data_IF_534361299951
#
_entry.id   IF_534361299951
#
_cell.length_a   1.000
_cell.length_b   1.000
_cell.length_c   1.000
_cell.angle_alpha   90.00
_cell.angle_beta   90.00
_cell.angle_gamma   90.00
#
_symmetry.space_group_name_H-M   'P 1'
#
loop_
_entity.id
_entity.type
_entity.pdbx_description
1 polymer ?
#
# COMPACT_ATOMS: atom_id res chain seq x y z
N UNK A 1 6.14 6.38 -15.36
CA UNK A 1 5.68 6.58 -16.77
C UNK A 1 5.46 7.29 -18.05
N UNK A 2 4.95 8.32 -17.81
CA UNK A 2 4.59 8.86 -19.03
C UNK A 2 6.28 9.72 -19.36
N UNK A 3 6.68 10.13 -18.24
CA UNK A 3 8.06 10.83 -18.20
C UNK A 3 9.13 9.95 -18.76
N UNK A 4 9.05 8.64 -18.54
CA UNK A 4 10.28 7.81 -18.90
C UNK A 4 9.61 7.46 -20.59
N UNK A 5 8.24 7.08 -20.88
CA UNK A 5 7.91 7.71 -22.51
C UNK A 5 8.38 8.77 -22.70
N UNK A 6 8.17 9.84 -22.35
CA UNK A 6 8.51 11.33 -23.23
C UNK A 6 10.08 10.80 -23.11
N UNK A 7 10.95 10.77 -22.50
CA UNK A 7 12.65 10.42 -22.41
C UNK A 7 13.40 9.64 -23.22
N UNK A 8 12.52 8.30 -22.93
CA UNK A 8 12.85 7.46 -24.45
C UNK A 8 12.39 7.96 -26.15
N UNK A 9 11.11 8.43 -26.28
CA UNK A 9 10.91 8.86 -27.33
C UNK A 9 11.80 10.27 -27.60
N UNK A 10 12.48 10.97 -26.97
CA UNK A 10 13.00 12.23 -27.36
C UNK A 10 14.29 11.76 -27.66
N UNK A 11 15.01 10.63 -26.56
CA UNK A 11 16.67 10.04 -26.56
C UNK A 11 16.46 9.35 -28.19
N UNK A 12 15.65 8.60 -28.16
CA UNK A 12 15.48 7.80 -29.49
C UNK A 12 15.16 8.39 -30.71
N UNK A 13 14.87 9.65 -31.07
CA UNK A 13 14.20 10.40 -31.60
C UNK A 13 12.99 9.65 -32.48
N UNK A 14 12.32 9.29 -31.81
CA UNK A 14 10.86 8.18 -31.97
C UNK A 14 9.73 9.13 -32.17
N UNK A 15 8.87 8.97 -32.91
CA UNK A 15 7.64 9.54 -32.71
C UNK A 15 6.45 9.16 -31.80
N UNK A 16 6.86 7.71 -30.39
CA UNK A 16 5.79 8.19 -30.09
C UNK A 16 6.81 6.78 -29.36
N UNK A 17 6.49 6.96 -28.24
CA UNK A 17 6.64 5.75 -26.82
C UNK A 17 5.25 5.32 -26.22
N UNK A 18 5.23 4.23 -25.27
CA UNK A 18 4.58 3.81 -24.13
C UNK A 18 4.95 2.91 -23.72
N UNK A 19 4.24 2.70 -22.49
CA UNK A 19 4.45 1.80 -21.25
C UNK A 19 3.00 0.95 -21.50
N UNK A 20 3.05 -0.35 -21.43
CA UNK A 20 2.17 -1.11 -21.63
C UNK A 20 2.22 -2.09 -20.38
N UNK A 21 0.81 -1.92 -19.64
CA UNK A 21 0.50 -3.18 -18.70
C UNK A 21 0.31 -4.24 -18.99
N UNK A 22 0.72 -5.29 -18.35
CA UNK A 22 -0.06 -7.04 -18.79
C UNK A 22 -1.17 -7.35 -17.99
N UNK A 23 -2.25 -7.67 -18.33
CA UNK A 23 -3.02 -7.67 -17.60
C UNK A 23 -3.68 -9.25 -18.18
N UNK A 24 -2.96 -10.05 -16.87
CA UNK A 24 -3.31 -11.60 -17.03
C UNK A 24 -4.95 -12.53 -17.68
N UNK A 25 -5.82 -11.91 -17.01
CA UNK A 25 -6.78 -11.94 -16.85
C UNK A 25 -7.19 -12.01 -18.38
N UNK A 26 -6.87 -11.70 -19.21
CA UNK A 26 -7.15 -11.09 -20.53
C UNK A 26 -6.68 -11.49 -21.81
N UNK A 27 -4.67 -11.63 -21.03
CA UNK A 27 -4.16 -12.09 -22.43
C UNK A 27 -3.47 -11.31 -23.11
N UNK A 28 -3.87 -9.54 -22.38
CA UNK A 28 -3.59 -8.14 -23.44
C UNK A 28 -2.84 -7.51 -22.66
N UNK A 29 -2.12 -6.66 -23.07
CA UNK A 29 -1.75 -5.37 -22.96
C UNK A 29 -3.01 -4.23 -22.71
N UNK A 30 -2.28 -3.73 -21.75
CA UNK A 30 -3.48 -1.90 -21.27
C UNK A 30 -2.11 -1.20 -21.82
N UNK A 31 -2.19 -0.23 -22.79
CA UNK A 31 -1.65 1.66 -22.80
C UNK A 31 -1.54 2.10 -21.85
N UNK A 32 -0.78 2.05 -20.19
CA UNK A 32 -1.19 3.00 -19.10
C UNK A 32 0.05 4.11 -19.15
N UNK A 33 0.80 4.72 -20.55
CA UNK A 33 1.48 5.57 -20.66
C UNK A 33 1.58 5.74 -22.08
N UNK A 34 1.70 6.67 -22.52
CA UNK A 34 2.59 6.92 -23.69
C UNK A 34 2.65 8.48 -24.30
N UNK A 35 3.41 8.73 -24.95
CA UNK A 35 3.26 10.19 -25.75
C UNK A 35 3.50 10.08 -27.31
N UNK A 36 3.14 10.84 -27.96
CA UNK A 36 2.80 11.17 -29.34
C UNK A 36 1.49 10.51 -29.69
N UNK A 37 0.84 9.66 -28.73
CA UNK A 37 -0.52 9.37 -29.68
C UNK A 37 -1.93 9.69 -29.45
N UNK A 38 -2.62 9.58 -29.90
CA UNK A 38 -4.34 9.81 -29.66
C UNK A 38 -4.92 10.27 -28.69
N UNK A 39 -5.29 11.33 -27.87
CA UNK A 39 -5.95 11.12 -26.58
C UNK A 39 -6.84 9.42 -26.11
N UNK A 40 -7.56 8.78 -27.08
CA UNK A 40 -8.29 7.58 -26.68
C UNK A 40 -7.32 6.70 -26.65
N UNK A 41 -6.33 6.58 -27.00
CA UNK A 41 -5.08 5.33 -27.08
C UNK A 41 -4.47 5.04 -25.26
N UNK A 42 -4.34 6.32 -24.89
CA UNK A 42 -3.72 5.87 -23.26
C UNK A 42 -4.77 5.05 -22.36
N UNK A 43 -5.21 4.30 -21.70
CA UNK A 43 -5.97 3.81 -20.81
C UNK A 43 -7.32 3.21 -21.36
N UNK A 44 -6.98 3.46 -22.60
CA UNK A 44 -8.11 2.62 -23.56
C UNK A 44 -7.80 1.51 -24.66
N UNK A 45 -6.49 1.83 -25.16
CA UNK A 45 -5.95 1.12 -26.37
C UNK A 45 -5.51 -0.52 -25.69
N UNK A 46 -5.39 -1.82 -26.11
CA UNK A 46 -5.14 -2.83 -25.64
C UNK A 46 -4.55 -3.59 -27.43
N UNK A 47 -3.16 -4.02 -26.79
CA UNK A 47 -2.36 -4.95 -27.77
C UNK A 47 -2.12 -6.37 -26.76
N UNK A 48 -2.31 -8.03 -28.14
CA UNK A 48 -2.34 -8.57 -27.87
C UNK A 48 -1.18 -8.94 -27.03
N UNK A 49 -1.01 -10.30 -26.06
CA UNK A 49 -0.17 -10.57 -25.32
C UNK A 49 0.19 -11.79 -25.48
N UNK A 50 0.10 -12.37 -26.34
CA UNK A 50 0.42 -13.78 -27.46
C UNK A 50 1.49 -13.68 -28.11
N UNK A 51 2.52 -14.78 -28.45
CA UNK A 51 3.21 -14.81 -28.97
C UNK A 51 3.47 -14.47 -30.71
N UNK A 52 2.65 -14.35 -30.96
CA UNK A 52 2.27 -13.40 -32.49
C UNK A 52 2.39 -12.11 -32.16
N UNK A 53 2.86 -11.23 -31.37
CA UNK A 53 2.74 -10.04 -31.03
C UNK A 53 4.17 -9.97 -30.60
N UNK A 54 4.64 -8.73 -30.90
CA UNK A 54 6.01 -7.97 -30.65
C UNK A 54 5.89 -7.76 -29.41
N UNK A 55 5.03 -7.33 -28.63
CA UNK A 55 5.49 -7.47 -26.96
C UNK A 55 5.14 -8.48 -25.96
N UNK A 56 4.12 -9.41 -27.08
CA UNK A 56 3.52 -10.68 -26.31
C UNK A 56 4.86 -11.16 -26.32
N UNK A 57 5.41 -11.37 -27.56
CA UNK A 57 7.01 -12.10 -27.69
C UNK A 57 8.19 -11.71 -26.16
N UNK A 58 8.19 -10.54 -26.43
CA UNK A 58 9.52 -9.78 -25.51
C UNK A 58 8.31 -10.44 -23.75
N UNK A 59 7.38 -10.20 -23.57
CA UNK A 59 6.99 -10.28 -22.32
C UNK A 59 7.02 -12.52 -22.09
N UNK A 60 6.65 -13.00 -22.74
CA UNK A 60 7.47 -14.37 -22.49
C UNK A 60 8.30 -14.67 -22.68
N UNK A 61 8.99 -14.67 -23.33
CA UNK A 61 10.39 -14.95 -23.94
C UNK A 61 11.70 -14.04 -22.77
N UNK A 62 11.58 -12.78 -22.36
CA UNK A 62 12.09 -12.23 -21.35
C UNK A 62 13.17 -11.32 -22.73
N UNK A 63 13.18 -11.65 -23.80
CA UNK A 63 14.12 -11.24 -25.15
C UNK A 63 13.41 -9.80 -25.43
N UNK A 64 14.13 -8.77 -25.64
CA UNK A 64 14.11 -7.62 -26.59
C UNK A 64 13.82 -7.73 -27.98
N UNK A 65 12.89 -7.10 -28.46
CA UNK A 65 12.08 -7.36 -30.05
C UNK A 65 12.55 -6.03 -30.76
N UNK A 66 13.28 -5.82 -31.67
CA UNK A 66 13.56 -4.83 -32.63
C UNK A 66 12.50 -4.98 -34.58
N UNK A 67 11.67 -4.51 -34.80
CA UNK A 67 11.19 -4.66 -35.42
C UNK A 67 11.91 -3.37 -36.43
N UNK A 68 12.15 -3.49 -37.92
CA UNK A 68 12.30 -2.24 -38.37
C UNK A 68 11.56 -2.28 -39.99
N UNK A 69 11.14 -2.79 -39.89
CA UNK A 69 10.20 -2.70 -41.18
C UNK A 69 8.81 -3.96 -41.19
N UNK A 70 8.03 -3.26 -40.59
CA UNK A 70 6.66 -3.44 -39.98
C UNK A 70 5.46 -3.70 -41.47
N UNK A 71 5.67 -3.18 -42.67
CA UNK A 71 5.31 -3.33 -43.13
C UNK A 71 5.86 -4.60 -44.03
N UNK A 72 6.66 -5.26 -43.90
CA UNK A 72 6.86 -6.62 -44.09
C UNK A 72 7.62 -7.67 -42.84
N UNK A 73 6.94 -7.62 -42.01
CA UNK A 73 7.24 -8.22 -40.86
C UNK A 73 6.38 -9.72 -41.13
N UNK A 74 7.34 -11.12 -41.05
CA UNK A 74 6.27 -11.85 -40.78
C UNK A 74 6.38 -13.11 -39.47
N UNK A 75 7.37 -12.26 -38.57
CA UNK A 75 7.37 -12.61 -37.94
C UNK A 75 6.43 -12.58 -36.24
N UNK A 76 5.35 -11.17 -36.81
CA UNK A 76 4.55 -10.85 -35.83
C UNK A 76 3.04 -10.17 -36.46
N UNK A 77 2.14 -10.04 -36.11
CA UNK A 77 0.91 -9.33 -36.72
C UNK A 77 1.06 -8.27 -35.77
N UNK A 78 1.53 -7.32 -37.02
CA UNK A 78 1.15 -5.44 -36.98
C UNK A 78 -0.10 -5.18 -36.03
N UNK A 79 -0.34 -4.84 -35.20
CA UNK A 79 -1.32 -3.99 -34.15
C UNK A 79 -1.87 -3.07 -35.41
N UNK A 80 -3.32 -2.84 -35.28
CA UNK A 80 -3.86 -1.88 -35.95
C UNK A 80 -3.33 -0.52 -35.34
N UNK A 81 -3.12 -0.13 -34.03
CA UNK A 81 -2.99 1.15 -33.49
C UNK A 81 -1.69 1.36 -34.16
N UNK A 82 -0.73 0.74 -34.87
CA UNK A 82 0.53 1.16 -35.19
C UNK A 82 0.17 1.52 -36.63
N UNK A 83 -0.19 0.62 -37.36
CA UNK A 83 -1.05 0.92 -38.72
C UNK A 83 -1.47 2.23 -39.00
N UNK A 84 -2.08 2.19 -37.84
CA UNK A 84 -3.18 3.95 -38.28
C UNK A 84 -2.12 4.79 -37.75
N UNK A 85 -1.42 4.93 -37.17
CA UNK A 85 -0.39 6.23 -36.56
C UNK A 85 0.81 5.91 -37.78
N UNK A 86 0.81 5.16 -38.58
CA UNK A 86 1.82 5.57 -39.98
C UNK A 86 3.02 4.49 -39.37
N UNK A 87 3.34 3.84 -38.16
CA UNK A 87 4.26 3.46 -37.66
C UNK A 87 4.56 2.38 -38.69
N UNK A 88 6.26 2.47 -38.42
CA UNK A 88 7.24 1.57 -39.61
C UNK A 88 7.80 0.89 -39.12
N UNK A 89 8.58 1.22 -38.01
CA UNK A 89 9.31 0.81 -36.83
C UNK A 89 9.09 0.76 -35.49
N UNK A 90 9.29 -0.30 -34.37
CA UNK A 90 9.14 -0.59 -33.23
C UNK A 90 10.19 -1.47 -32.57
N UNK A 91 10.75 -1.18 -31.65
CA UNK A 91 10.98 -1.58 -30.67
C UNK A 91 10.52 -1.88 -29.01
N UNK A 92 10.38 -3.16 -28.69
CA UNK A 92 9.63 -3.79 -27.49
C UNK A 92 11.03 -4.02 -26.64
N UNK A 93 11.03 -3.74 -25.08
CA UNK A 93 11.53 -4.29 -23.85
C UNK A 93 10.58 -4.32 -22.73
N UNK A 94 11.24 -5.69 -22.26
CA UNK A 94 9.93 -6.26 -20.88
C UNK A 94 10.55 -5.44 -19.50
N UNK A 95 9.61 -4.90 -18.76
CA UNK A 95 9.50 -3.96 -18.01
C UNK A 95 9.35 -5.49 -16.81
N UNK A 96 10.36 -6.05 -16.30
CA UNK A 96 10.56 -6.75 -15.17
C UNK A 96 9.80 -6.43 -13.91
N UNK A 97 8.86 -7.22 -13.47
CA UNK A 97 8.45 -6.91 -11.73
C UNK A 97 8.69 -7.65 -10.62
N UNK A 98 8.31 -7.69 -9.81
CA UNK A 98 8.89 -8.84 -8.81
C UNK A 98 8.28 -10.19 -8.74
N UNK A 99 8.80 -11.28 -8.97
CA UNK A 99 8.06 -12.75 -9.42
C UNK A 99 6.95 -12.87 -11.06
N UNK A 100 6.75 -11.60 -11.62
CA UNK A 100 6.46 -11.62 -12.71
C UNK A 100 6.39 -10.27 -13.31
N UNK A 101 6.60 -10.26 -14.95
CA UNK A 101 6.91 -9.21 -15.40
C UNK A 101 5.97 -8.45 -15.29
N UNK A 102 6.10 -6.85 -15.39
CA UNK A 102 5.04 -5.95 -15.40
C UNK A 102 4.39 -5.42 -16.73
N UNK A 103 5.26 -5.53 -17.36
CA UNK A 103 4.44 -5.50 -18.90
C UNK A 103 5.65 -5.25 -19.79
N UNK A 104 5.54 -4.49 -20.40
CA UNK A 104 6.60 -3.64 -21.89
C UNK A 104 6.48 -2.37 -22.04
N UNK A 105 7.67 -1.97 -22.45
CA UNK A 105 8.25 -0.36 -23.17
C UNK A 105 8.24 -0.76 -24.19
N UNK A 106 7.79 0.23 -24.79
CA UNK A 106 7.70 0.42 -26.48
C UNK A 106 7.82 1.67 -26.76
N UNK A 107 9.31 1.49 -27.73
CA UNK A 107 9.12 2.75 -28.68
C UNK A 107 8.77 2.40 -30.28
N UNK A 108 8.04 3.58 -30.82
CA UNK A 108 7.97 3.37 -32.51
C UNK A 108 8.19 5.04 -33.14
N UNK A 109 8.21 4.69 -34.65
CA UNK A 109 8.28 5.82 -35.25
C UNK A 109 8.33 5.49 -36.75
N UNK A 110 7.98 6.45 -37.03
CA UNK A 110 7.69 7.13 -39.11
C UNK A 110 8.14 6.69 -39.99
N UNK A 111 9.44 6.88 -38.89
CA UNK A 111 10.59 7.10 -39.98
C UNK A 111 11.22 6.11 -40.66
N UNK A 112 12.10 5.82 -41.89
CA UNK A 112 12.57 5.09 -42.61
C UNK A 112 13.94 4.29 -42.06
N UNK A 113 14.27 5.14 -40.90
CA UNK A 113 15.53 4.72 -40.11
C UNK A 113 15.52 3.29 -39.63
N UNK A 114 16.67 2.38 -38.78
CA UNK A 114 16.58 1.61 -38.03
C UNK A 114 17.11 1.80 -36.89
N UNK A 115 16.13 0.99 -36.41
CA UNK A 115 16.79 0.61 -34.47
C UNK A 115 18.18 -0.02 -34.84
N UNK A 116 18.95 0.35 -33.70
CA UNK A 116 20.21 -0.51 -33.37
C UNK A 116 20.64 -1.00 -31.95
N UNK A 117 21.17 -2.06 -32.10
CA UNK A 117 21.87 -1.97 -30.67
C UNK A 117 22.18 -1.58 -29.41
N UNK A 118 22.40 -0.23 -30.15
CA UNK A 118 22.67 0.82 -29.08
C UNK A 118 21.65 1.25 -28.45
N UNK A 119 20.55 1.52 -29.39
CA UNK A 119 18.97 2.29 -28.82
C UNK A 119 17.96 1.48 -28.19
N UNK A 120 18.62 -0.12 -28.35
CA UNK A 120 18.33 -1.40 -27.41
C UNK A 120 19.10 -1.14 -26.02
N UNK A 121 20.00 -0.87 -25.95
CA UNK A 121 20.56 -0.89 -24.63
C UNK A 121 20.09 0.41 -24.29
N UNK A 122 19.95 1.54 -24.59
CA UNK A 122 19.60 3.18 -24.20
C UNK A 122 18.01 2.15 -23.99
N UNK A 123 17.20 1.62 -24.20
CA UNK A 123 15.57 1.51 -24.10
C UNK A 123 15.22 0.38 -22.72
N UNK A 124 16.54 -0.49 -22.85
CA UNK A 124 16.78 -1.72 -21.80
C UNK A 124 16.65 -1.16 -20.36
N UNK A 125 17.59 0.14 -20.70
CA UNK A 125 18.31 1.02 -19.20
C UNK A 125 17.00 1.09 -18.72
N UNK A 126 16.66 2.51 -19.97
CA UNK A 126 15.32 3.01 -19.09
C UNK A 126 13.97 2.08 -18.73
N UNK A 127 13.75 0.61 -19.39
CA UNK A 127 12.87 -0.01 -18.93
C UNK A 127 13.25 -0.71 -17.62
N UNK A 128 14.81 -1.19 -17.09
CA UNK A 128 15.11 -1.02 -15.37
C UNK A 128 14.82 -0.15 -14.61
N UNK A 129 15.28 0.92 -15.26
CA UNK A 129 15.00 2.07 -14.12
C UNK A 129 13.26 2.34 -13.87
N UNK A 130 12.98 2.57 -14.78
CA UNK A 130 11.00 2.25 -14.77
C UNK A 130 10.55 1.12 -14.35
N UNK A 131 11.27 -0.40 -14.12
CA UNK A 131 10.98 -1.34 -13.67
C UNK A 131 10.97 -0.97 -11.98
N UNK A 132 12.01 -1.02 -11.59
CA UNK A 132 12.65 -0.50 -10.15
C UNK A 132 11.62 0.52 -9.37
N UNK A 133 11.40 1.49 -9.92
CA UNK A 133 10.14 2.70 -9.76
C UNK A 133 9.22 2.12 -9.39
N UNK A 134 8.72 1.31 -10.67
CA UNK A 134 6.92 0.40 -10.37
C UNK A 134 7.12 -0.16 -8.76
N UNK A 135 8.10 -0.98 -9.13
CA UNK A 135 7.96 -1.88 -8.16
C UNK A 135 8.15 -1.24 -6.59
N UNK A 136 8.96 -0.41 -6.51
CA UNK A 136 9.23 0.57 -5.18
C UNK A 136 7.79 1.08 -4.49
N UNK A 137 7.42 1.81 -5.62
CA UNK A 137 5.58 3.02 -5.36
C UNK A 137 5.08 1.12 -5.27
N UNK A 138 4.74 0.25 -5.70
CA UNK A 138 3.85 -0.91 -5.29
C UNK A 138 4.12 -1.45 -3.83
N UNK A 139 5.14 -1.58 -3.48
CA UNK A 139 6.22 -2.10 -2.36
C UNK A 139 5.02 -1.17 -1.34
N UNK A 140 5.62 -0.18 -1.09
CA UNK A 140 4.81 1.21 -0.50
C UNK A 140 3.02 1.91 -0.60
N UNK A 141 2.48 1.15 -1.26
CA UNK A 141 1.05 1.14 -1.39
C UNK A 141 0.85 -0.51 -0.76
N UNK A 142 1.37 -1.44 -0.85
CA UNK A 142 1.55 -2.62 -0.14
C UNK A 142 2.06 -2.71 1.27
N UNK A 143 2.43 -1.76 1.80
CA UNK A 143 3.19 -1.77 3.34
C UNK A 143 2.20 -1.18 3.99
N UNK A 144 1.42 0.42 3.08
CA UNK A 144 0.93 1.22 3.61
C UNK A 144 -0.24 0.76 4.00
N UNK A 145 -0.72 -0.37 3.17
CA UNK A 145 -2.62 -1.18 3.13
C UNK A 145 -2.17 -2.29 4.32
N UNK A 146 -0.84 -2.61 4.88
CA UNK A 146 -0.77 -3.69 5.66
C UNK A 146 -1.10 -2.75 6.70
N UNK A 147 -0.38 -2.06 7.07
CA UNK A 147 -0.12 -0.75 8.27
C UNK A 147 -1.34 -0.84 8.49
N UNK A 148 -2.26 0.08 7.37
CA UNK A 148 -3.59 0.75 8.09
C UNK A 148 -4.60 -1.02 8.75
N UNK A 149 -4.31 -2.13 8.08
CA UNK A 149 -5.40 -2.95 8.27
C UNK A 149 -4.76 -3.25 9.42
N UNK A 150 -3.45 -3.77 9.72
CA UNK A 150 -3.10 -3.59 11.47
C UNK A 150 -4.13 -2.78 12.63
N UNK A 151 -3.91 -1.52 12.01
CA UNK A 151 -4.17 -0.99 12.75
C UNK A 151 -5.77 -0.65 13.25
N UNK A 152 -6.92 -1.27 12.13
CA UNK A 152 -7.95 -1.59 12.79
C UNK A 152 -7.98 -2.53 13.26
N UNK A 153 -7.21 -3.50 12.66
CA UNK A 153 -7.22 -5.18 13.82
C UNK A 153 -7.30 -4.74 15.09
N UNK A 154 -6.05 -3.61 15.47
CA UNK A 154 -5.37 -3.46 16.59
C UNK A 154 -7.24 -2.92 17.47
N UNK A 155 -7.63 -1.71 16.84
CA UNK A 155 -8.78 -1.19 17.37
C UNK A 155 -9.89 -1.73 17.49
N UNK A 156 -10.03 -3.25 16.76
CA UNK A 156 -11.37 -4.41 17.05
C UNK A 156 -11.00 -4.94 18.23
N UNK A 157 -9.53 -5.22 18.33
CA UNK A 157 -9.15 -6.21 19.70
C UNK A 157 -9.34 -5.43 20.91
N UNK A 158 -8.21 -4.05 20.99
CA UNK A 158 -8.95 -3.33 22.22
C UNK A 158 -10.77 -2.68 22.37
N UNK A 159 -11.79 -2.87 21.72
CA UNK A 159 -12.76 -2.36 21.65
C UNK A 159 -13.48 -3.73 22.44
N UNK A 160 -12.67 -5.35 21.90
CA UNK A 160 -13.18 -6.22 22.64
C UNK A 160 -12.64 -6.88 23.73
N UNK A 161 -11.88 -6.39 24.02
CA UNK A 161 -11.21 -6.50 25.41
C UNK A 161 -11.89 -5.29 26.45
N UNK A 162 -11.93 -3.80 26.02
CA UNK A 162 -13.12 -3.37 27.13
C UNK A 162 -14.45 -3.60 26.85
N UNK A 163 -15.20 -4.19 25.87
CA UNK A 163 -16.58 -4.94 26.30
C UNK A 163 -16.49 -6.04 27.00
N UNK A 164 -15.39 -7.17 26.80
CA UNK A 164 -15.64 -8.38 27.73
C UNK A 164 -14.86 -7.84 29.00
N UNK A 165 -14.11 -6.94 29.38
CA UNK A 165 -14.17 -6.63 30.83
C UNK A 165 -15.37 -5.56 31.08
N UNK A 166 -15.99 -4.57 30.75
CA UNK A 166 -17.81 -4.24 30.88
C UNK A 166 -18.43 -5.04 31.52
N UNK A 167 -18.66 -6.90 30.55
CA UNK A 167 -19.69 -7.47 30.82
C UNK A 167 -18.91 -8.52 32.19
N UNK A 168 -17.84 -8.96 32.18
CA UNK A 168 -17.39 -9.10 33.83
C UNK A 168 -17.46 -8.34 34.98
N UNK A 169 -17.51 -6.77 35.08
CA UNK A 169 -18.08 -5.98 35.76
C UNK A 169 -19.68 -6.31 35.73
N UNK A 170 -20.25 -6.45 35.51
CA UNK A 170 -21.13 -5.61 35.31
C UNK A 170 -22.39 -7.22 35.69
N UNK A 171 -21.53 -8.55 35.34
CA UNK A 171 -21.65 -10.06 36.09
C UNK A 171 -21.51 -9.95 37.57
N UNK A 172 -20.26 -9.15 38.19
CA UNK A 172 -20.24 -9.37 39.37
C UNK A 172 -20.96 -8.82 39.98
N UNK A 173 -21.40 -7.18 39.53
CA UNK A 173 -22.47 -6.26 40.01
C UNK A 173 -23.56 -7.10 40.31
N UNK A 174 -24.50 -7.65 39.14
CA UNK A 174 -25.36 -8.26 39.54
C UNK A 174 -24.95 -9.68 40.50
N UNK A 175 -24.22 -10.46 41.28
CA UNK A 175 -24.24 -11.53 41.75
C UNK A 175 -23.32 -10.38 43.43
N UNK A 176 -23.22 -9.61 43.18
CA UNK A 176 -23.07 -8.51 44.35
C UNK A 176 -24.86 -8.40 44.94
N UNK A 177 -25.62 -7.62 44.08
CA UNK A 177 -26.78 -7.86 44.25
C UNK A 177 -27.47 -8.42 44.49
N UNK A 178 -27.64 -9.88 44.22
CA UNK A 178 -28.25 -10.93 44.21
C UNK A 178 -27.92 -12.11 45.76
N UNK A 179 -26.88 -11.87 46.58
CA UNK A 179 -26.24 -12.48 47.37
C UNK A 179 -27.24 -11.78 48.89
N UNK A 180 -27.33 -13.02 49.78
CA UNK A 180 -27.73 -12.09 50.97
C UNK A 180 -26.42 -12.03 51.83
N UNK A 181 -25.22 -12.31 51.79
CA UNK A 181 -24.22 -12.06 52.71
C UNK A 181 -23.65 -10.65 52.45
N UNK A 182 -23.73 -9.64 53.94
CA UNK A 182 -22.93 -8.58 53.34
C UNK A 182 -21.09 -8.71 52.91
N UNK A 183 -20.52 -9.60 54.01
CA UNK A 183 -19.60 -9.69 53.35
C UNK A 183 -19.23 -10.19 51.61
N UNK A 184 -19.80 -10.96 51.18
CA UNK A 184 -19.84 -11.50 49.40
C UNK A 184 -20.37 -10.08 49.20
N UNK A 185 -20.72 -9.60 49.23
CA UNK A 185 -21.89 -8.50 48.69
C UNK A 185 -20.52 -7.19 48.85
N UNK A 186 -19.52 -6.85 49.24
CA UNK A 186 -18.58 -5.84 49.75
C UNK A 186 -17.38 -6.63 48.86
N UNK A 187 -17.50 -7.58 48.98
CA UNK A 187 -15.91 -8.22 48.11
C UNK A 187 -16.28 -8.50 46.51
N UNK A 188 -17.25 -8.79 46.50
CA UNK A 188 -18.27 -8.49 44.94
C UNK A 188 -18.21 -7.11 44.39
N UNK A 189 -18.30 -5.66 44.90
CA UNK A 189 -18.54 -4.76 44.62
C UNK A 189 -17.53 -4.38 44.17
N UNK A 190 -16.62 -4.36 45.49
CA UNK A 190 -15.03 -4.21 45.12
C UNK A 190 -14.05 -4.69 44.30
N UNK A 191 -14.40 -6.32 43.86
CA UNK A 191 -13.96 -7.17 42.45
C UNK A 191 -14.25 -6.45 41.06
N UNK A 192 -15.75 -5.82 41.24
CA UNK A 192 -16.71 -5.36 39.91
C UNK A 192 -15.89 -3.69 39.75
N UNK A 193 -15.74 -2.87 40.97
CA UNK A 193 -14.88 -1.62 41.07
C UNK A 193 -13.71 -1.71 40.50
N UNK A 194 -13.05 -2.81 40.68
CA UNK A 194 -12.07 -2.93 40.04
C UNK A 194 -11.58 -3.61 38.87
N UNK A 195 -12.06 -4.50 38.18
CA UNK A 195 -12.33 -4.98 36.86
C UNK A 195 -12.24 -3.50 36.08
N UNK A 196 -13.78 -2.45 36.82
CA UNK A 196 -14.03 -1.51 35.75
C UNK A 196 -12.81 -0.39 35.81
N UNK A 197 -12.02 -0.35 36.90
CA UNK A 197 -10.38 0.36 36.77
C UNK A 197 -9.79 0.15 35.73
N UNK A 198 -9.49 -1.35 35.59
CA UNK A 198 -8.86 -1.94 34.33
C UNK A 198 -9.41 -2.00 32.95
N UNK A 199 -10.87 -2.11 32.75
CA UNK A 199 -11.56 -1.80 31.88
C UNK A 199 -10.91 0.02 31.41
N UNK A 200 -10.91 1.07 32.21
CA UNK A 200 -10.77 2.37 32.00
C UNK A 200 -9.47 2.33 31.18
N UNK A 201 -8.30 1.91 31.91
CA UNK A 201 -6.77 1.82 31.74
C UNK A 201 -6.63 1.51 30.64
N UNK A 202 -7.13 0.47 30.10
CA UNK A 202 -7.11 -0.86 29.07
C UNK A 202 -7.76 0.54 27.78
N UNK A 203 -9.13 1.27 27.84
CA UNK A 203 -9.46 1.92 26.97
C UNK A 203 -8.41 3.51 27.02
N UNK A 204 -7.53 4.17 28.11
CA UNK A 204 -7.04 4.69 27.88
C UNK A 204 -5.45 4.66 27.18
N UNK A 205 -4.69 3.36 27.22
CA UNK A 205 -3.45 3.00 26.87
C UNK A 205 -3.51 3.05 24.95
N UNK A 206 -5.03 2.54 24.71
CA UNK A 206 -5.32 2.50 23.40
C UNK A 206 -6.08 3.08 22.17
N UNK A 207 -6.36 4.12 23.29
CA UNK A 207 -7.31 5.21 22.31
C UNK A 207 -6.47 6.13 21.87
N UNK A 208 -5.18 6.42 21.94
CA UNK A 208 -4.20 7.65 21.37
C UNK A 208 -3.62 6.62 19.78
N UNK A 209 -4.39 7.70 19.01
CA UNK A 209 -3.78 7.49 17.72
C UNK A 209 -2.00 7.20 17.39
N UNK A 210 -1.22 6.93 18.90
CA UNK A 210 -0.18 6.53 19.03
C UNK A 210 -0.45 5.55 19.51
N UNK A 211 -0.56 4.36 19.63
CA UNK A 211 -0.33 3.01 20.66
C UNK A 211 1.31 3.03 21.54
N UNK A 212 2.19 4.15 20.47
CA UNK A 212 3.79 3.81 20.71
C UNK A 212 3.68 5.10 21.95
N UNK A 213 3.10 5.96 21.96
CA UNK A 213 3.43 7.11 23.00
C UNK A 213 1.84 7.44 23.41
N UNK A 214 2.17 7.69 24.58
CA UNK A 214 1.36 8.19 25.55
C UNK A 214 1.76 9.45 26.32
N UNK A 215 0.59 10.39 26.69
CA UNK A 215 1.17 11.62 27.48
C UNK A 215 0.61 11.64 28.62
N UNK A 216 1.78 11.29 29.83
CA UNK A 216 1.47 10.73 30.74
C UNK A 216 0.84 12.32 31.92
N UNK A 217 1.29 13.20 31.41
CA UNK A 217 0.33 14.43 32.09
C UNK A 217 -1.15 14.49 31.83
N UNK A 218 -1.55 14.13 30.38
CA UNK A 218 -3.45 14.02 30.34
C UNK A 218 -3.54 12.59 31.09
N UNK A 219 -2.76 11.52 31.02
CA UNK A 219 -3.34 10.28 31.58
C UNK A 219 -3.34 10.45 32.82
N UNK A 220 -2.60 11.34 33.92
CA UNK A 220 -2.10 10.76 35.18
C UNK A 220 -3.23 11.97 35.63
N UNK A 221 -4.34 13.19 34.93
CA UNK A 221 -5.08 14.22 35.75
C UNK A 221 -6.03 13.17 35.21
N UNK A 222 -6.46 12.14 34.10
CA UNK A 222 -7.62 11.93 33.80
C UNK A 222 -7.89 10.53 34.88
N UNK A 223 -6.56 10.04 35.57
CA UNK A 223 -6.79 8.33 36.40
C UNK A 223 -6.94 9.49 38.10
N UNK A 224 -6.28 10.22 38.02
CA UNK A 224 -7.08 10.98 39.18
C UNK A 224 -8.55 11.35 39.34
N UNK A 225 -9.08 12.03 38.22
CA UNK A 225 -10.58 12.37 38.00
C UNK A 225 -11.59 11.27 38.54
N UNK A 226 -11.23 10.00 37.79
CA UNK A 226 -11.59 8.54 37.63
C UNK A 226 -12.08 7.72 39.18
N UNK A 227 -10.57 8.34 40.45
CA UNK A 227 -10.62 7.98 41.24
C UNK A 227 -11.84 8.38 41.95
N UNK A 228 -12.83 7.33 42.39
CA UNK A 228 -13.41 7.68 43.52
C UNK A 228 -13.24 8.22 44.38
N UNK A 229 -14.17 9.52 45.29
CA UNK A 229 -13.70 9.29 46.53
C UNK A 229 -13.76 8.96 47.32
N UNK A 230 -13.05 7.76 47.16
CA UNK A 230 -12.86 6.81 48.46
C UNK A 230 -11.58 7.24 49.33
N UNK A 231 -11.05 8.13 49.45
CA UNK A 231 -10.45 9.07 50.64
C UNK A 231 -11.15 10.35 50.38
N UNK A 232 -11.06 10.58 52.45
CA UNK A 232 -11.28 11.73 52.79
C UNK A 232 -10.36 12.86 52.05
N UNK A 233 -9.72 12.97 50.89
CA UNK A 233 -8.50 13.46 50.84
C UNK A 233 -8.61 13.94 49.40
N UNK A 234 -8.30 15.70 49.44
CA UNK A 234 -8.28 16.12 48.25
C UNK A 234 -7.07 15.83 47.34
N UNK A 235 -7.02 15.55 45.79
CA UNK A 235 -5.74 15.29 45.43
C UNK A 235 -5.91 16.38 44.55
N UNK A 236 -4.50 17.16 44.29
CA UNK A 236 -4.37 18.30 43.64
C UNK A 236 -3.30 17.34 42.42
N UNK A 237 -3.10 17.84 41.19
CA UNK A 237 -1.90 17.29 40.39
C UNK A 237 -1.35 18.54 39.00
N UNK A 238 -0.79 18.79 39.46
CA UNK A 238 -0.12 19.56 38.49
C UNK A 238 1.51 18.88 37.73
N UNK A 239 0.68 18.49 36.12
CA UNK A 239 1.74 17.97 35.41
C UNK A 239 1.56 19.05 33.88
N UNK A 240 3.09 18.94 33.87
CA UNK A 240 3.40 19.59 32.37
C UNK A 240 2.96 18.73 31.01
N UNK A 241 2.14 19.78 30.39
CA UNK A 241 1.54 18.74 29.21
C UNK A 241 2.45 18.47 28.25
N UNK A 242 2.60 17.46 27.25
CA UNK A 242 3.54 17.02 26.16
C UNK A 242 4.61 16.15 26.50
N UNK A 243 4.55 15.45 28.03
CA UNK A 243 5.62 14.02 28.27
C UNK A 243 5.09 13.11 27.95
N UNK A 244 5.67 12.77 26.36
CA UNK A 244 5.18 11.79 25.86
C UNK A 244 6.53 10.59 26.00
N UNK A 245 5.54 9.31 26.82
CA UNK A 245 6.42 8.18 27.59
C UNK A 245 5.96 6.83 26.37
N UNK A 246 7.10 5.95 26.00
CA UNK A 246 6.51 4.81 25.46
C UNK A 246 6.05 3.87 26.07
N UNK A 247 4.57 3.35 25.65
CA UNK A 247 4.09 2.30 26.00
C UNK A 247 4.80 0.90 26.41
N UNK A 248 5.44 0.56 25.23
CA UNK A 248 6.40 -0.31 24.74
C UNK A 248 7.52 -0.79 26.24
N UNK A 249 8.12 0.26 26.57
CA UNK A 249 9.17 -0.11 27.91
C UNK A 249 8.87 -0.51 28.54
N UNK A 250 8.86 -1.95 29.18
CA UNK A 250 9.06 -2.15 30.81
C UNK A 250 9.80 -1.43 31.38
N UNK A 251 9.30 -0.69 32.43
CA UNK A 251 10.01 0.35 33.24
C UNK A 251 11.31 -0.60 33.69
N UNK A 252 12.24 -0.34 33.61
CA UNK A 252 13.66 -1.04 33.99
C UNK A 252 13.98 -0.05 34.89
N UNK A 253 13.32 -0.19 36.58
CA UNK A 253 13.98 0.25 37.36
C UNK A 253 15.36 -0.03 37.60
N UNK A 254 16.44 0.43 38.14
CA UNK A 254 17.86 0.15 38.84
C UNK A 254 17.88 -0.83 39.57
#
# INVERSE_FOLDING_TARGET
MNQTAELTAKGLQADYAKVMQFVPAEDRFLVVAGVGWDPDVVGKASVGADLGSPAGFALRTGKPVISNHLENENRFRTPELLIEHGVRRAMNVILQGEGAPYGVLEVDSRSEGEFIAHDLAFLQGAANILGMAIERQRREIRLKAAVERQRVLLREINHRGKNSLSIVSSLLAMQARATDSEDVRLGLGEAASRVTTIARAHERLYQTNDVEQLDIGAYLKEVCTDLPCATDHQVQIEAPTGIKISTDRPCRWP
#
